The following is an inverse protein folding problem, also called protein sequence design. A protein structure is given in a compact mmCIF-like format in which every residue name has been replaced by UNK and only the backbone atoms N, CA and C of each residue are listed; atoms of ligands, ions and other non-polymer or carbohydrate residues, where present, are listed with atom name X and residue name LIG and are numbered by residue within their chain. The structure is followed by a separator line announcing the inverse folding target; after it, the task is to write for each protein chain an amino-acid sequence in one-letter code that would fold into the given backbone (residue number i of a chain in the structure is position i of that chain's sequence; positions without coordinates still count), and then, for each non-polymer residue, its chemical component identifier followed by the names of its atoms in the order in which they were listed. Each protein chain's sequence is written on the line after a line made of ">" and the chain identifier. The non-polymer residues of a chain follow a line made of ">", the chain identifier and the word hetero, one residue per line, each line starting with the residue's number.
data_IF_987524959496
#
_entry.id   IF_987524959496
#
_cell.length_a   1.000
_cell.length_b   1.000
_cell.length_c   1.000
_cell.angle_alpha   90.00
_cell.angle_beta   90.00
_cell.angle_gamma   90.00
#
_symmetry.space_group_name_H-M   'P 1'
#
loop_
_entity.id
_entity.type
_entity.pdbx_description
1 polymer ?
#
# COMPACT_ATOMS: atom_id res chain seq x y z
N UNK A 1 -16.08 -25.05 67.50
CA UNK A 1 -16.72 -25.06 65.78
C UNK A 1 -16.22 -23.59 65.63
N UNK A 2 -15.37 -24.14 64.26
CA UNK A 2 -14.78 -22.73 63.09
C UNK A 2 -15.13 -23.11 61.98
N UNK A 3 -16.13 -21.57 61.30
CA UNK A 3 -16.48 -21.40 60.44
C UNK A 3 -15.54 -21.28 59.68
N UNK A 4 -15.54 -21.82 58.70
CA UNK A 4 -14.39 -21.25 57.26
C UNK A 4 -15.48 -20.63 56.63
N UNK A 5 -15.15 -19.52 56.47
CA UNK A 5 -15.62 -18.38 55.28
C UNK A 5 -15.42 -19.13 53.78
N UNK A 6 -16.10 -19.99 53.16
CA UNK A 6 -16.02 -19.74 51.77
C UNK A 6 -15.83 -18.58 51.15
N UNK A 7 -14.83 -17.70 50.47
CA UNK A 7 -14.53 -16.47 49.93
C UNK A 7 -15.38 -16.90 48.69
N UNK A 8 -15.63 -16.05 48.31
CA UNK A 8 -16.88 -15.81 47.09
C UNK A 8 -15.79 -15.72 46.17
N UNK A 9 -15.63 -16.57 44.66
CA UNK A 9 -14.48 -16.31 43.29
C UNK A 9 -14.94 -14.91 42.89
N UNK A 10 -14.29 -13.77 43.35
CA UNK A 10 -13.80 -12.87 42.46
C UNK A 10 -14.32 -13.28 40.52
N UNK A 11 -15.33 -13.25 40.14
CA UNK A 11 -15.85 -13.33 38.48
C UNK A 11 -14.72 -11.86 37.94
N UNK A 12 -13.89 -12.44 37.43
CA UNK A 12 -12.78 -11.79 36.59
C UNK A 12 -13.59 -11.43 35.00
N UNK A 13 -14.15 -10.24 34.99
CA UNK A 13 -14.56 -9.86 33.80
C UNK A 13 -13.85 -10.57 32.62
N UNK A 14 -14.08 -11.11 32.18
CA UNK A 14 -13.28 -12.08 30.33
C UNK A 14 -12.54 -10.74 30.11
N UNK A 15 -11.45 -10.70 29.41
CA UNK A 15 -10.76 -10.01 28.65
C UNK A 15 -11.64 -9.31 27.34
N UNK A 16 -11.98 -8.28 27.51
CA UNK A 16 -12.21 -7.47 26.05
C UNK A 16 -11.32 -8.14 24.92
N UNK A 17 -12.31 -8.82 24.23
CA UNK A 17 -11.76 -9.59 22.66
C UNK A 17 -11.65 -8.40 21.68
N UNK A 18 -10.42 -8.13 21.23
CA UNK A 18 -10.40 -7.41 20.30
C UNK A 18 -11.50 -7.03 19.47
N UNK A 19 -11.71 -6.07 18.98
CA UNK A 19 -12.64 -5.73 17.86
C UNK A 19 -11.76 -6.89 15.87
N UNK A 20 -12.75 -7.06 15.51
CA UNK A 20 -12.28 -7.68 14.22
C UNK A 20 -11.62 -6.38 13.00
N UNK A 21 -11.97 -4.98 13.38
CA UNK A 21 -11.65 -3.96 13.21
C UNK A 21 -10.57 -3.33 13.49
N UNK A 22 -10.22 -3.70 14.53
CA UNK A 22 -9.10 -3.26 15.16
C UNK A 22 -7.85 -3.98 14.46
N UNK A 23 -7.75 -5.49 14.67
CA UNK A 23 -7.37 -6.44 14.06
C UNK A 23 -6.63 -6.14 13.06
N UNK A 24 -7.60 -5.69 11.76
CA UNK A 24 -7.20 -5.39 10.67
C UNK A 24 -6.75 -4.17 10.54
N UNK A 25 -6.97 -2.96 11.33
CA UNK A 25 -6.14 -2.08 11.34
C UNK A 25 -4.39 -1.85 11.86
N UNK A 26 -4.03 -3.13 13.09
CA UNK A 26 -3.62 -3.65 13.65
C UNK A 26 -2.54 -4.84 12.27
N UNK A 27 -3.07 -5.46 11.69
CA UNK A 27 -2.69 -5.88 10.86
C UNK A 27 -1.72 -5.64 9.13
N UNK A 28 -2.68 -4.08 8.78
CA UNK A 28 -2.18 -2.91 8.25
C UNK A 28 -1.19 -2.16 8.47
N UNK A 29 -0.77 -2.07 9.89
CA UNK A 29 0.06 -1.24 10.27
C UNK A 29 1.46 -2.18 10.33
N UNK A 30 1.45 -3.32 10.56
CA UNK A 30 2.13 -3.99 10.75
C UNK A 30 3.38 -5.21 9.69
N UNK A 31 2.10 -5.90 8.70
CA UNK A 31 2.17 -6.21 7.82
C UNK A 31 3.59 -6.37 6.99
N UNK A 32 3.39 -5.13 6.06
CA UNK A 32 4.22 -4.59 5.10
C UNK A 32 5.52 -4.40 6.07
N UNK A 33 5.88 -3.85 7.09
CA UNK A 33 6.96 -3.12 8.07
C UNK A 33 7.52 -4.61 8.52
N UNK A 34 6.62 -5.72 8.80
CA UNK A 34 7.57 -7.16 9.08
C UNK A 34 8.15 -7.39 8.23
N UNK A 35 7.38 -7.81 6.88
CA UNK A 35 7.95 -8.43 6.12
C UNK A 35 8.57 -7.63 5.02
N UNK A 36 9.17 -6.24 4.76
CA UNK A 36 10.61 -5.48 5.27
C UNK A 36 11.58 -5.79 5.86
N UNK A 37 11.27 -6.30 6.95
CA UNK A 37 12.04 -6.43 7.74
C UNK A 37 12.91 -7.68 7.95
N UNK A 38 12.04 -8.59 7.29
CA UNK A 38 12.75 -9.85 6.99
C UNK A 38 13.58 -9.97 5.92
N UNK A 39 15.14 -10.45 6.22
CA UNK A 39 15.84 -11.28 5.06
C UNK A 39 15.26 -11.56 4.06
N UNK A 40 15.73 -10.43 2.89
CA UNK A 40 14.77 -10.78 1.38
C UNK A 40 15.03 -11.83 0.87
N UNK A 41 16.13 -12.73 1.10
CA UNK A 41 16.16 -14.60 0.52
C UNK A 41 15.23 -15.48 0.75
N UNK A 42 14.02 -14.82 2.12
CA UNK A 42 12.80 -15.01 2.37
C UNK A 42 11.52 -15.12 1.86
N UNK A 43 11.75 -13.91 1.90
CA UNK A 43 10.49 -13.31 1.18
C UNK A 43 10.33 -12.83 -0.19
N UNK A 44 11.27 -12.89 -1.36
CA UNK A 44 11.57 -12.40 -2.30
C UNK A 44 10.89 -13.47 -3.37
N UNK A 45 11.73 -14.41 -3.49
CA UNK A 45 10.68 -15.64 -4.21
C UNK A 45 9.08 -15.71 -4.08
N UNK A 46 8.85 -15.34 -2.75
CA UNK A 46 7.47 -16.26 -2.48
C UNK A 46 6.70 -14.67 -2.29
N UNK A 47 6.93 -13.32 -2.82
CA UNK A 47 6.38 -11.99 -2.50
C UNK A 47 4.92 -12.20 -3.04
N UNK A 48 4.48 -12.84 -4.72
CA UNK A 48 3.27 -12.58 -4.96
C UNK A 48 2.77 -13.81 -4.54
N UNK A 49 3.05 -14.54 -4.20
CA UNK A 49 2.46 -15.99 -3.43
C UNK A 49 1.70 -15.93 -2.06
N UNK A 50 2.68 -15.24 -1.72
CA UNK A 50 2.40 -14.64 -0.01
C UNK A 50 1.79 -13.65 0.19
N UNK A 51 1.57 -12.35 -0.52
CA UNK A 51 0.66 -11.22 -0.52
C UNK A 51 -0.67 -11.96 -0.88
N UNK A 52 -0.79 -12.75 -2.18
CA UNK A 52 -2.29 -13.27 -2.71
C UNK A 52 -2.77 -13.92 -1.68
N UNK A 53 -1.78 -15.21 -0.71
CA UNK A 53 -2.22 -15.70 0.40
C UNK A 53 -2.80 -14.81 1.03
N UNK A 54 -2.10 -13.97 1.80
CA UNK A 54 -2.69 -13.10 3.23
C UNK A 54 -3.98 -12.24 2.43
N UNK A 55 -3.75 -11.89 1.11
CA UNK A 55 -5.03 -10.96 0.40
C UNK A 55 -6.46 -12.16 1.10
N UNK A 56 -6.30 -13.63 0.88
CA UNK A 56 -7.17 -14.45 0.33
C UNK A 56 -7.58 -15.38 1.62
N UNK A 57 -7.05 -14.56 2.84
CA UNK A 57 -7.28 -14.80 4.39
C UNK A 57 -8.08 -13.65 4.70
N UNK A 58 -7.47 -12.93 4.74
CA UNK A 58 -7.88 -11.59 5.41
C UNK A 58 -9.44 -11.15 4.57
N UNK A 59 -9.71 -11.81 3.36
CA UNK A 59 -10.56 -11.60 2.25
C UNK A 59 -11.88 -12.64 3.11
N UNK A 60 -11.63 -13.43 3.28
CA UNK A 60 -12.40 -14.19 4.01
C UNK A 60 -13.08 -14.04 5.04
N UNK A 61 -11.64 -13.41 5.98
CA UNK A 61 -12.05 -12.92 7.52
C UNK A 61 -13.34 -12.00 7.53
N UNK A 62 -12.83 -10.80 6.70
CA UNK A 62 -13.76 -9.79 6.40
C UNK A 62 -15.07 -9.83 6.20
N UNK A 63 -15.04 -11.07 5.06
CA UNK A 63 -16.43 -11.81 5.26
C UNK A 63 -16.74 -12.09 5.81
N UNK A 64 -16.64 -13.00 7.06
CA UNK A 64 -16.97 -13.55 8.31
C UNK A 64 -17.57 -12.66 9.17
N UNK A 65 -16.27 -11.64 9.53
CA UNK A 65 -16.44 -11.15 10.72
C UNK A 65 -16.86 -9.25 10.39
N UNK A 66 -16.65 -8.83 9.22
CA UNK A 66 -17.12 -7.56 8.85
C UNK A 66 -17.83 -7.26 8.22
N UNK A 67 -18.36 -8.54 7.41
CA UNK A 67 -19.88 -8.21 6.62
C UNK A 67 -19.64 -7.99 5.59
N UNK A 68 -18.34 -7.78 5.09
CA UNK A 68 -18.55 -7.18 3.46
C UNK A 68 -18.51 -8.17 2.62
N UNK A 69 -19.10 -7.60 1.48
CA UNK A 69 -19.50 -7.89 0.16
C UNK A 69 -18.98 -6.97 -1.23
N UNK A 70 -18.47 -8.36 -1.92
CA UNK A 70 -17.87 -7.96 -3.29
C UNK A 70 -18.31 -5.95 -3.70
N UNK A 71 -19.53 -5.53 -3.69
CA UNK A 71 -19.77 -4.40 -4.05
C UNK A 71 -18.85 -3.58 -2.94
N UNK A 72 -18.95 -3.67 -1.49
CA UNK A 72 -18.33 -2.71 -0.38
C UNK A 72 -16.89 -2.68 -0.96
N UNK A 73 -16.23 -3.74 -1.25
CA UNK A 73 -14.48 -3.43 -1.36
C UNK A 73 -14.73 -3.15 -3.24
N UNK A 74 -15.81 -2.71 -3.67
CA UNK A 74 -15.56 -1.63 -4.63
C UNK A 74 -15.03 -3.07 -6.00
N UNK A 75 -15.46 -4.50 -5.65
CA UNK A 75 -15.38 -5.40 -6.81
C UNK A 75 -16.64 -5.46 -7.64
N UNK A 76 -16.90 -4.78 -8.28
CA UNK A 76 -18.56 -4.41 -9.10
C UNK A 76 -17.97 -3.95 -11.00
N UNK A 77 -18.87 -4.14 -11.61
CA UNK A 77 -19.09 -4.17 -12.99
C UNK A 77 -19.45 -2.62 -12.61
N UNK A 78 -19.99 -2.23 -12.14
CA UNK A 78 -20.41 -0.53 -12.03
C UNK A 78 -19.23 0.34 -12.23
N UNK A 79 -19.33 1.54 -13.32
CA UNK A 79 -18.63 2.81 -13.45
C UNK A 79 -16.91 1.81 -13.46
N UNK A 80 -17.08 1.02 -14.08
CA UNK A 80 -15.39 -0.17 -14.79
C UNK A 80 -14.71 0.83 -15.57
N UNK A 81 -15.18 1.29 -16.31
CA UNK A 81 -14.76 2.21 -17.55
C UNK A 81 -14.72 3.54 -16.57
N UNK A 82 -15.47 4.04 -16.27
CA UNK A 82 -14.77 5.84 -16.00
C UNK A 82 -13.96 5.51 -14.46
N UNK A 83 -13.75 4.46 -14.04
CA UNK A 83 -12.35 4.01 -12.90
C UNK A 83 -11.43 4.26 -13.85
N UNK A 84 -11.53 3.40 -14.88
CA UNK A 84 -10.48 3.23 -15.57
C UNK A 84 -10.03 4.54 -16.02
N UNK A 85 -10.85 5.12 -16.38
CA UNK A 85 -10.32 6.13 -17.36
C UNK A 85 -10.01 7.26 -16.31
N UNK A 86 -10.39 7.65 -14.78
CA UNK A 86 -9.41 8.61 -13.76
C UNK A 86 -8.43 8.06 -12.96
N UNK A 87 -8.07 6.43 -13.06
CA UNK A 87 -6.85 5.29 -13.45
C UNK A 87 -5.52 5.93 -14.11
N UNK A 88 -6.32 5.61 -15.64
CA UNK A 88 -5.46 6.21 -16.54
C UNK A 88 -5.07 8.22 -16.01
N UNK A 89 -5.84 8.95 -15.65
CA UNK A 89 -5.59 10.49 -15.81
C UNK A 89 -5.29 10.84 -14.93
N UNK A 90 -5.25 9.90 -13.74
CA UNK A 90 -4.45 9.90 -12.44
C UNK A 90 -3.05 9.56 -12.76
N UNK A 91 -2.48 8.74 -13.58
CA UNK A 91 -1.45 7.61 -13.68
C UNK A 91 -0.60 9.18 -14.38
N UNK A 92 -1.40 9.52 -15.85
CA UNK A 92 -0.62 10.52 -16.64
C UNK A 92 -0.35 11.51 -15.80
N UNK A 93 -1.20 11.93 -14.80
CA UNK A 93 -0.45 13.39 -13.60
C UNK A 93 0.12 13.31 -12.83
N UNK A 94 0.60 12.03 -12.55
CA UNK A 94 1.60 11.80 -11.28
C UNK A 94 3.10 11.53 -12.35
N UNK A 95 2.82 10.51 -13.37
CA UNK A 95 3.95 9.36 -13.98
C UNK A 95 4.55 11.03 -15.20
N UNK A 96 3.98 11.54 -15.82
CA UNK A 96 4.62 12.39 -16.32
C UNK A 96 5.64 13.54 -16.22
N UNK A 97 4.88 14.18 -15.15
CA UNK A 97 6.12 14.97 -14.77
C UNK A 97 7.50 14.90 -13.56
N UNK A 98 7.14 13.31 -13.21
CA UNK A 98 8.37 12.22 -12.81
C UNK A 98 9.41 12.50 -13.91
N UNK A 99 9.03 11.09 -15.20
CA UNK A 99 10.14 11.29 -16.50
C UNK A 99 10.01 12.16 -16.82
N UNK A 100 9.45 13.21 -17.05
CA UNK A 100 10.27 14.33 -17.30
C UNK A 100 10.87 14.88 -16.67
N UNK A 101 11.29 15.28 -15.26
CA UNK A 101 12.15 15.85 -14.69
C UNK A 101 13.02 14.53 -14.32
N UNK A 102 13.36 13.38 -14.21
CA UNK A 102 14.24 12.64 -14.63
C UNK A 102 14.90 12.61 -15.96
N UNK A 103 14.52 12.68 -16.86
CA UNK A 103 15.03 12.81 -18.35
C UNK A 103 16.00 14.81 -18.31
N UNK A 104 15.44 15.24 -17.71
CA UNK A 104 15.70 16.65 -17.49
C UNK A 104 17.14 16.84 -17.16
N UNK A 105 17.22 16.57 -15.77
CA UNK A 105 17.94 16.43 -14.52
C UNK A 105 19.47 16.60 -15.41
N UNK A 106 19.67 14.95 -16.13
CA UNK A 106 21.07 15.36 -16.56
C UNK A 106 21.34 16.25 -18.05
N UNK A 107 20.52 16.92 -18.04
CA UNK A 107 20.67 17.73 -19.71
C UNK A 107 20.93 19.09 -18.66
N UNK A 108 20.37 19.16 -17.57
CA UNK A 108 20.81 20.12 -16.27
C UNK A 108 21.99 20.19 -15.87
N UNK A 109 22.92 19.20 -16.09
CA UNK A 109 24.44 18.58 -15.68
C UNK A 109 24.41 18.19 -13.99
N UNK A 110 23.27 17.81 -13.63
CA UNK A 110 22.90 16.56 -12.64
C UNK A 110 22.84 15.37 -12.97
N UNK A 111 24.55 15.17 -12.40
CA UNK A 111 24.55 13.65 -12.48
C UNK A 111 23.93 12.87 -11.32
N UNK A 112 22.68 11.70 -11.67
CA UNK A 112 21.73 11.43 -11.33
C UNK A 112 22.88 9.63 -10.62
N UNK A 113 23.29 9.33 -9.79
CA UNK A 113 23.66 7.94 -9.25
C UNK A 113 22.74 6.93 -10.02
N UNK A 114 23.06 5.61 -10.07
CA UNK A 114 22.30 4.76 -10.85
C UNK A 114 21.76 4.53 -9.73
N UNK A 115 20.00 4.50 -9.66
CA UNK A 115 19.56 2.92 -8.08
C UNK A 115 20.25 1.91 -8.65
N UNK A 116 19.76 0.57 -7.31
CA UNK A 116 19.99 -0.48 -7.65
C UNK A 116 19.63 -0.95 -8.60
N UNK A 117 19.55 -0.57 -9.72
CA UNK A 117 18.97 -1.12 -11.28
C UNK A 117 20.12 -1.71 -12.03
N UNK A 118 21.36 -1.57 -11.83
CA UNK A 118 22.68 -2.17 -13.25
C UNK A 118 22.71 -3.58 -12.71
N UNK A 119 22.35 -4.18 -11.70
CA UNK A 119 22.39 -5.50 -11.91
C UNK A 119 20.83 -6.04 -11.84
N UNK A 120 19.99 -5.59 -12.13
CA UNK A 120 18.90 -6.70 -12.24
C UNK A 120 18.67 -7.27 -13.80
N UNK A 121 18.66 -8.63 -13.54
CA UNK A 121 18.50 -9.49 -14.89
C UNK A 121 17.47 -9.12 -15.42
N UNK A 122 17.60 -9.52 -17.26
CA UNK A 122 16.42 -8.57 -18.17
C UNK A 122 15.15 -9.55 -17.32
N UNK A 123 15.50 -10.93 -17.64
CA UNK A 123 14.46 -11.67 -16.81
C UNK A 123 13.10 -10.99 -15.63
N UNK A 124 14.37 -11.16 -14.67
CA UNK A 124 13.75 -10.06 -13.02
C UNK A 124 12.79 -8.81 -13.57
N UNK A 125 13.38 -8.23 -14.43
CA UNK A 125 12.94 -6.66 -14.62
C UNK A 125 11.38 -6.78 -15.58
N UNK A 126 11.60 -7.79 -16.45
CA UNK A 126 9.97 -8.06 -16.89
C UNK A 126 9.29 -8.74 -15.88
N UNK A 127 9.40 -9.63 -15.24
CA UNK A 127 8.58 -10.40 -14.23
C UNK A 127 8.26 -9.20 -13.61
N UNK A 128 9.05 -8.30 -12.59
CA UNK A 128 9.03 -7.15 -11.72
C UNK A 128 7.63 -6.19 -12.61
N UNK A 129 8.09 -6.34 -13.83
CA UNK A 129 6.75 -5.44 -14.61
C UNK A 129 5.16 -6.14 -15.08
N UNK A 130 5.35 -7.36 -15.20
CA UNK A 130 4.28 -7.77 -15.54
C UNK A 130 3.25 -8.63 -14.21
N UNK A 131 4.07 -8.85 -13.37
CA UNK A 131 3.89 -9.85 -12.13
C UNK A 131 3.61 -9.18 -11.00
N UNK A 132 4.93 -9.09 -10.33
CA UNK A 132 5.59 -8.36 -9.09
C UNK A 132 4.16 -7.19 -8.90
N UNK A 133 4.99 -5.80 -9.69
CA UNK A 133 3.91 -4.93 -9.55
C UNK A 133 2.53 -4.52 -9.70
N UNK A 134 1.87 -4.99 -10.91
CA UNK A 134 0.66 -5.24 -11.10
C UNK A 134 -0.46 -6.09 -9.84
N UNK A 135 0.28 -7.31 -9.58
CA UNK A 135 -0.53 -8.14 -8.36
C UNK A 135 0.04 -8.60 -7.31
N UNK A 136 1.50 -8.31 -6.81
CA UNK A 136 2.12 -8.50 -5.53
C UNK A 136 1.51 -6.95 -5.13
N UNK A 137 1.48 -6.19 -5.55
CA UNK A 137 2.10 -4.95 -4.85
C UNK A 137 0.49 -3.89 -5.03
N UNK A 138 0.25 -3.54 -6.66
CA UNK A 138 -0.80 -2.46 -6.51
C UNK A 138 -2.31 -3.39 -6.55
N UNK A 139 -2.17 -4.66 -6.88
CA UNK A 139 -3.45 -5.53 -6.60
C UNK A 139 -4.20 -5.51 -5.42
N UNK A 140 -2.59 -6.19 -4.91
CA UNK A 140 -2.63 -6.57 -3.23
C UNK A 140 -3.15 -5.77 -2.41
N UNK A 141 -1.79 -4.53 -2.52
CA UNK A 141 -2.28 -2.80 -1.30
C UNK A 141 -3.86 -2.61 -2.05
N UNK A 142 -4.01 -2.12 -3.24
CA UNK A 142 -5.55 -1.54 -3.19
C UNK A 142 -6.50 -2.10 -2.77
N UNK A 143 -6.56 -3.81 -2.78
CA UNK A 143 -7.63 -4.22 -2.38
C UNK A 143 -8.11 -4.10 -0.84
N UNK A 144 -6.56 -4.28 -0.47
CA UNK A 144 -6.77 -4.14 1.26
C UNK A 144 -7.17 -2.84 1.96
N UNK A 145 -6.72 -1.54 1.18
CA UNK A 145 -7.03 -0.37 1.52
C UNK A 145 -7.96 0.49 1.09
N UNK A 146 -8.15 0.09 -0.37
CA UNK A 146 -9.57 0.74 -1.06
C UNK A 146 -10.72 -0.47 -1.06
N UNK A 147 -10.53 -1.34 -0.96
CA UNK A 147 -11.36 -2.82 -1.25
C UNK A 147 -11.95 -2.82 0.25
N UNK A 148 -11.08 -3.41 1.33
CA UNK A 148 -11.38 -4.18 2.34
C UNK A 148 -12.10 -2.80 3.83
N UNK A 149 -10.60 -2.28 4.09
CA UNK A 149 -10.47 -1.28 5.12
C UNK A 149 -11.53 -0.09 4.94
N UNK A 150 -11.54 0.45 3.50
CA UNK A 150 -12.09 1.45 3.23
C UNK A 150 -13.73 1.33 2.89
N UNK A 151 -13.90 -0.26 2.48
CA UNK A 151 -15.03 -0.70 2.85
C UNK A 151 -15.77 -1.01 4.19
N UNK A 152 -15.04 -1.28 5.15
CA UNK A 152 -15.45 -1.57 6.23
C UNK A 152 -15.74 0.42 6.90
N UNK A 153 -14.86 0.81 7.03
CA UNK A 153 -14.76 2.30 7.05
C UNK A 153 -15.60 2.82 6.98
N UNK A 154 -16.23 2.88 5.40
CA UNK A 154 -17.27 3.30 4.70
C UNK A 154 -18.75 3.05 5.28
N UNK A 155 -19.03 2.13 6.20
CA UNK A 155 -20.03 1.42 7.10
C UNK A 155 -20.20 2.30 8.42
N UNK A 156 -18.98 2.62 8.37
CA UNK A 156 -18.92 2.60 10.11
C UNK A 156 -18.49 4.40 10.83
N UNK A 157 -18.06 5.47 10.08
CA UNK A 157 -17.95 6.61 10.25
C UNK A 157 -17.90 7.32 8.89
N UNK A 158 -17.51 8.27 8.73
CA UNK A 158 -18.31 9.43 7.59
C UNK A 158 -17.11 9.38 6.23
N UNK A 159 -17.46 9.19 5.01
CA UNK A 159 -16.59 9.64 3.90
C UNK A 159 -15.32 10.12 4.20
N UNK A 160 -15.45 11.46 4.98
CA UNK A 160 -13.87 12.36 4.97
C UNK A 160 -13.62 11.82 5.68
N UNK A 161 -13.63 10.84 6.89
CA UNK A 161 -13.24 10.11 7.95
C UNK A 161 -12.35 8.93 7.67
N UNK A 162 -13.24 8.12 6.53
CA UNK A 162 -12.52 7.28 5.82
C UNK A 162 -11.44 7.49 5.26
N UNK A 163 -11.86 8.17 3.77
CA UNK A 163 -10.64 8.84 3.09
C UNK A 163 -9.19 9.47 3.89
N UNK A 164 -9.13 10.31 4.80
CA UNK A 164 -8.55 10.59 5.78
C UNK A 164 -7.70 9.13 6.15
N UNK A 165 -8.23 8.46 7.17
CA UNK A 165 -7.59 7.73 8.00
C UNK A 165 -7.16 6.46 7.09
N UNK A 166 -7.72 5.63 6.00
CA UNK A 166 -7.39 4.68 5.13
C UNK A 166 -5.95 5.51 4.46
N UNK A 167 -5.99 6.92 4.10
CA UNK A 167 -5.28 7.37 3.51
C UNK A 167 -3.64 7.52 3.89
N UNK A 168 -3.78 7.79 5.85
CA UNK A 168 -2.84 7.83 6.59
C UNK A 168 -2.66 6.70 6.79
N UNK A 169 -3.25 5.41 6.95
CA UNK A 169 -2.39 3.65 7.22
C UNK A 169 -1.77 3.67 6.05
N UNK A 170 -2.10 3.92 4.50
CA UNK A 170 -1.37 3.95 2.95
C UNK A 170 -0.21 4.60 3.09
N UNK A 171 -0.33 5.59 4.32
CA UNK A 171 1.15 6.43 4.59
C UNK A 171 2.30 5.37 5.33
N UNK A 172 1.62 5.04 6.61
CA UNK A 172 2.40 4.02 7.31
C UNK A 172 2.70 2.93 6.82
N UNK A 173 2.08 2.72 6.23
CA UNK A 173 2.67 1.21 4.85
C UNK A 173 3.90 1.66 4.34
N UNK A 174 4.24 2.44 4.00
CA UNK A 174 5.45 3.54 2.96
C UNK A 174 6.27 3.30 3.97
N UNK A 175 6.57 3.71 5.28
CA UNK A 175 7.35 3.84 6.25
C UNK A 175 9.14 3.05 5.63
N UNK A 176 8.75 2.48 5.83
CA UNK A 176 10.21 1.25 5.70
C UNK A 176 10.38 1.47 3.90
N UNK A 177 9.51 1.48 3.09
CA UNK A 177 9.36 1.53 1.69
C UNK A 177 10.17 2.98 1.19
N UNK A 178 10.00 3.79 2.19
CA UNK A 178 10.40 5.43 1.43
C UNK A 178 11.31 5.52 2.27
N UNK A 179 12.30 4.85 3.58
CA UNK A 179 12.97 5.00 4.01
C UNK A 179 14.34 4.10 3.08
N UNK A 180 13.79 2.83 2.43
CA UNK A 180 14.95 2.39 1.15
C UNK A 180 15.50 3.44 0.37
N UNK A 181 14.20 3.94 -0.03
CA UNK A 181 14.24 4.60 -1.46
C UNK A 181 15.34 5.96 -0.95
N UNK A 182 15.43 6.65 0.04
CA UNK A 182 15.94 7.35 0.27
C UNK A 182 17.93 6.98 1.20
N UNK A 183 17.88 5.90 1.73
CA UNK A 183 19.09 5.04 2.45
C UNK A 183 19.37 4.22 1.04
N UNK A 184 18.61 3.74 0.66
CA UNK A 184 19.53 2.10 -0.28
C UNK A 184 19.43 2.62 -2.17
N UNK A 185 18.31 3.62 -2.21
CA UNK A 185 18.41 3.43 -4.08
C UNK A 185 18.89 5.25 -4.21
N UNK A 186 18.70 6.17 -3.49
CA UNK A 186 19.29 7.60 -3.36
C UNK A 186 20.57 7.90 -2.30
N UNK A 187 20.92 6.91 -2.00
CA UNK A 187 22.10 6.84 -0.64
C UNK A 187 22.51 8.09 -0.18
N UNK A 188 21.17 8.45 0.29
CA UNK A 188 21.70 10.09 0.43
C UNK A 188 21.91 9.63 2.30
N UNK A 189 23.21 10.59 2.73
CA UNK A 189 23.85 10.33 3.66
C UNK A 189 23.78 11.63 4.92
N UNK A 190 23.48 12.61 4.15
CA UNK A 190 22.68 14.30 4.83
C UNK A 190 21.64 13.93 5.67
N UNK A 191 22.00 13.83 7.23
CA UNK A 191 20.75 13.53 7.93
C UNK A 191 19.25 14.73 7.64
N UNK A 192 19.45 15.73 7.06
CA UNK A 192 18.61 17.02 7.05
C UNK A 192 18.00 16.52 5.97
N UNK A 193 18.92 16.43 4.57
CA UNK A 193 18.27 16.13 3.69
C UNK A 193 17.63 14.98 3.60
N UNK A 194 17.80 13.51 4.50
CA UNK A 194 17.48 12.36 4.50
C UNK A 194 16.14 12.20 5.37
N UNK A 195 15.73 13.12 6.38
CA UNK A 195 14.54 13.35 7.11
C UNK A 195 13.65 14.22 5.79
N UNK A 196 14.10 15.20 5.23
CA UNK A 196 13.06 15.70 4.34
C UNK A 196 12.59 15.27 3.18
N UNK A 197 13.52 14.42 2.20
CA UNK A 197 13.45 13.36 1.85
C UNK A 197 12.26 12.45 1.77
N UNK A 198 12.32 11.41 3.20
CA UNK A 198 12.10 10.36 3.63
C UNK A 198 10.26 11.20 4.00
N UNK A 199 10.09 11.84 4.34
CA UNK A 199 9.20 12.86 4.65
C UNK A 199 7.72 13.37 3.94
N UNK A 200 8.83 13.46 2.25
CA UNK A 200 8.21 14.49 1.23
C UNK A 200 7.12 12.39 0.84
N UNK A 201 8.37 11.88 0.68
CA UNK A 201 7.92 10.45 0.44
C UNK A 201 6.82 9.84 0.82
N UNK A 202 6.74 10.13 2.25
CA UNK A 202 5.37 9.78 3.28
C UNK A 202 4.05 10.57 2.82
N UNK A 203 4.61 11.86 2.95
CA UNK A 203 3.29 12.64 2.09
C UNK A 203 2.72 12.50 1.09
N UNK A 204 3.80 12.24 0.07
CA UNK A 204 3.08 11.78 -1.31
C UNK A 204 2.63 10.83 -1.19
N UNK A 205 3.02 9.39 -0.52
CA UNK A 205 2.00 8.06 -0.11
C UNK A 205 0.42 8.73 0.14
N UNK A 206 0.53 9.43 1.76
CA UNK A 206 -0.41 10.01 2.17
C UNK A 206 -1.80 10.69 0.94
N UNK A 207 -1.15 11.66 0.20
CA UNK A 207 -1.62 12.17 -0.70
C UNK A 207 -2.12 11.33 -2.46
N UNK A 208 -1.36 9.95 -2.47
CA UNK A 208 -2.07 9.24 -3.20
C UNK A 208 -2.84 8.42 -2.30
N UNK A 209 -2.41 7.85 -1.37
CA UNK A 209 -3.96 7.41 -0.69
C UNK A 209 -5.49 8.22 -0.92
N UNK A 210 -5.13 9.47 -0.62
CA UNK A 210 -6.78 10.43 -0.93
C UNK A 210 -6.84 10.16 -2.19
N UNK A 211 -5.94 10.23 -3.20
CA UNK A 211 -6.11 10.39 -4.59
C UNK A 211 -7.08 9.04 -4.95
N UNK A 212 -6.28 7.99 -4.73
CA UNK A 212 -7.24 6.62 -5.03
C UNK A 212 -8.49 6.55 -4.34
N UNK A 213 -8.10 6.55 -2.99
CA UNK A 213 -9.82 7.23 -2.22
C UNK A 213 -10.72 7.70 -3.01
N UNK A 214 -10.67 8.75 -3.15
CA UNK A 214 -11.13 9.32 -4.19
C UNK A 214 -11.60 8.37 -5.48
N UNK A 215 -10.55 8.61 -6.60
CA UNK A 215 -11.45 7.17 -7.03
C UNK A 215 -12.08 6.88 -7.06
N UNK A 216 -12.16 5.60 -6.19
CA UNK A 216 -12.79 4.52 -5.20
C UNK A 216 -14.46 5.10 -4.88
N UNK A 217 -14.11 5.97 -3.98
CA UNK A 217 -15.34 6.79 -3.86
C UNK A 217 -16.38 7.37 -5.12
N UNK A 218 -15.98 8.05 -6.12
CA UNK A 218 -16.59 8.38 -7.15
C UNK A 218 -17.06 7.62 -8.33
N UNK A 219 -16.58 6.26 -8.21
CA UNK A 219 -16.77 5.35 -8.82
C UNK A 219 -17.65 4.31 -8.52
N UNK A 220 -17.30 4.34 -7.17
CA UNK A 220 -17.57 2.85 -6.68
C UNK A 220 -17.11 1.43 -6.88
N UNK A 221 -15.75 1.78 -7.57
CA UNK A 221 -14.94 0.89 -7.95
C UNK A 221 -13.33 1.30 -8.30
N UNK A 222 -12.65 -0.32 -7.89
CA UNK A 222 -11.27 -0.34 -7.83
C UNK A 222 -10.59 -0.42 -8.83
N UNK A 223 -11.36 -0.42 -10.03
CA UNK A 223 -10.17 -0.77 -11.31
C UNK A 223 -9.36 0.11 -11.47
N UNK A 224 -9.92 1.83 -11.21
CA UNK A 224 -9.11 2.83 -11.44
C UNK A 224 -8.32 2.62 -10.20
N UNK A 225 -8.13 2.39 -9.02
CA UNK A 225 -6.98 2.73 -8.07
C UNK A 225 -5.78 1.41 -8.43
N UNK A 226 -6.69 0.08 -9.14
CA UNK A 226 -5.39 -0.62 -8.97
C UNK A 226 -4.90 -0.93 -10.23
N UNK A 227 -5.24 -0.26 -11.55
CA UNK A 227 -4.54 0.11 -12.82
C UNK A 227 -3.49 1.41 -12.69
N UNK A 228 -3.74 2.29 -11.78
CA UNK A 228 -3.42 3.70 -11.74
C UNK A 228 -1.89 3.41 -10.75
N UNK A 229 -2.16 2.74 -9.72
CA UNK A 229 -1.17 2.62 -8.74
C UNK A 229 -0.04 1.49 -9.93
N UNK A 230 -0.44 0.79 -10.42
CA UNK A 230 0.09 -0.48 -11.26
C UNK A 230 1.28 0.83 -12.32
N UNK A 231 0.05 1.37 -12.80
CA UNK A 231 1.22 2.01 -14.04
C UNK A 231 2.17 2.91 -13.63
N UNK A 232 1.81 3.79 -12.54
CA UNK A 232 3.19 4.63 -12.02
C UNK A 232 4.00 3.95 -11.43
N UNK A 233 4.01 2.80 -10.75
CA UNK A 233 5.12 2.04 -9.98
C UNK A 233 5.97 1.34 -11.35
N UNK A 234 5.17 0.89 -12.24
CA UNK A 234 5.96 0.55 -13.52
C UNK A 234 6.70 1.48 -14.34
N UNK A 235 5.72 2.46 -14.79
CA UNK A 235 6.32 3.44 -15.65
C UNK A 235 7.69 4.33 -14.64
N UNK A 236 7.55 4.32 -13.37
CA UNK A 236 8.56 4.71 -12.40
C UNK A 236 9.76 3.94 -13.00
N UNK A 237 9.60 2.50 -12.54
CA UNK A 237 10.77 1.74 -12.59
C UNK A 237 11.35 1.79 -14.20
N UNK A 238 10.51 1.69 -15.24
CA UNK A 238 10.70 1.93 -16.89
C UNK A 238 11.46 3.08 -16.95
N UNK A 239 11.28 4.29 -16.45
CA UNK A 239 11.81 5.69 -16.81
C UNK A 239 13.54 5.59 -15.90
N UNK A 240 13.29 4.86 -14.70
CA UNK A 240 14.69 5.10 -13.68
C UNK A 240 15.51 3.67 -14.84
N UNK A 241 15.14 2.64 -15.32
CA UNK A 241 15.49 1.86 -16.43
C UNK A 241 16.23 2.31 -17.54
N UNK A 242 15.25 3.22 -18.30
CA UNK A 242 16.03 4.11 -19.40
C UNK A 242 16.87 4.99 -19.27
N UNK A 243 17.12 5.78 -18.42
CA UNK A 243 17.77 7.21 -17.68
C UNK A 243 19.56 6.26 -17.45
N UNK A 244 19.27 4.81 -16.58
CA UNK A 244 20.20 4.53 -16.25
C UNK A 244 21.08 3.13 -17.18
N UNK A 245 20.14 2.78 -18.10
CA UNK A 245 21.13 1.94 -19.43
C UNK A 245 21.88 2.50 -20.27
#
# INVERSE_FOLDING_TARGET
>A
MVEFSVGNPKYTKPARALSPGFLLALFLFTYNNVVNFLPPSLHAPLYVWMNLGVLFLVWILSRRYLNLTLSDIGCTKQNIGKSILYGLGLSALVILPFVILLWLLPTLGFELKSPRLETIARDIFWWRIFVRIPIGTAFFEEMLFRGIFYGYLMKKISRARTILITSLFFGFWHIMPAFRVVSQDLQISAPVTFVALWLLLLLGSIVGGILFAWIRYRTKNIAGCVLAHALINVLALVGAFIVWQ
#
